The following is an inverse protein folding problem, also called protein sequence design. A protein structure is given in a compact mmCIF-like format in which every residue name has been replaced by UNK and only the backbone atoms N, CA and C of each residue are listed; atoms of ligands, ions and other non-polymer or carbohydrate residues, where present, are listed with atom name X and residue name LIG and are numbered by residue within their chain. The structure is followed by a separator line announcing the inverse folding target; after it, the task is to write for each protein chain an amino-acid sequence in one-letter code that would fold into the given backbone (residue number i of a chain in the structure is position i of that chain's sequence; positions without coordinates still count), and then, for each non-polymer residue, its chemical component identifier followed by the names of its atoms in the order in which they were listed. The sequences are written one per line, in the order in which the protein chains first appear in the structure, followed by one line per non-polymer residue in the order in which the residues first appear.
data_IF_780721804000
#
_entry.id   IF_780721804000
#
_cell.length_a   1.000
_cell.length_b   1.000
_cell.length_c   1.000
_cell.angle_alpha   90.00
_cell.angle_beta   90.00
_cell.angle_gamma   90.00
#
_symmetry.space_group_name_H-M   'P 1'
#
loop_
_entity.id
_entity.type
_entity.pdbx_description
1 polymer ?
#
# COMPACT_ATOMS: atom_id res chain seq x y z
N UNK A 1 52.94 8.81 61.01
CA UNK A 1 52.67 8.82 59.65
C UNK A 1 52.71 7.93 59.27
N UNK A 2 52.78 6.46 59.16
CA UNK A 2 52.66 5.21 58.51
C UNK A 2 50.78 4.41 58.53
N UNK A 3 50.62 5.07 59.91
CA UNK A 3 48.82 4.70 60.49
C UNK A 3 47.60 5.73 59.44
N UNK A 4 48.39 6.59 59.32
CA UNK A 4 47.51 7.49 58.41
C UNK A 4 46.82 7.59 57.12
N UNK A 5 48.38 7.00 56.25
CA UNK A 5 47.99 7.11 55.18
C UNK A 5 47.67 5.34 54.52
N UNK A 6 47.31 4.42 55.60
CA UNK A 6 46.72 3.16 55.36
C UNK A 6 45.03 3.30 55.32
N UNK A 7 44.96 4.45 56.66
CA UNK A 7 43.62 4.64 56.44
C UNK A 7 42.81 5.70 55.11
N UNK A 8 43.55 6.42 54.96
CA UNK A 8 43.27 6.98 53.56
C UNK A 8 43.05 6.17 52.43
N UNK A 9 43.95 5.61 52.38
CA UNK A 9 44.08 4.16 51.13
C UNK A 9 42.91 3.28 51.22
N UNK A 10 41.98 3.21 52.69
CA UNK A 10 41.39 1.97 52.72
C UNK A 10 39.79 3.11 52.51
N UNK A 11 40.04 4.11 52.80
CA UNK A 11 38.92 5.16 52.40
C UNK A 11 38.31 5.27 51.29
N UNK A 12 39.83 5.51 50.12
CA UNK A 12 39.63 5.67 49.04
C UNK A 12 39.19 4.68 48.10
N UNK A 13 39.60 3.34 48.49
CA UNK A 13 39.39 1.68 48.12
C UNK A 13 37.91 1.81 48.33
N UNK A 14 37.32 1.99 49.43
CA UNK A 14 35.46 1.89 49.69
C UNK A 14 35.04 2.83 49.10
N UNK A 15 35.02 4.15 48.66
CA UNK A 15 34.40 4.76 47.95
C UNK A 15 34.70 4.62 46.23
N UNK A 16 35.50 4.06 46.19
CA UNK A 16 35.86 3.70 44.41
C UNK A 16 34.93 2.13 43.74
N UNK A 17 34.90 1.38 45.33
CA UNK A 17 33.68 0.16 45.23
C UNK A 17 32.45 0.55 45.41
N UNK A 18 32.10 1.61 45.54
CA UNK A 18 30.59 1.43 45.66
C UNK A 18 29.94 2.06 44.49
N UNK A 19 31.11 3.48 43.83
CA UNK A 19 30.79 4.06 43.07
C UNK A 19 30.78 2.72 41.59
N UNK A 20 31.39 1.33 41.64
CA UNK A 20 31.19 0.85 40.66
C UNK A 20 29.91 -0.32 41.03
N UNK A 21 29.62 -0.49 42.27
CA UNK A 21 28.75 -1.53 42.48
C UNK A 21 27.17 -1.35 42.20
N UNK A 22 26.84 0.46 41.65
CA UNK A 22 25.62 0.81 41.01
C UNK A 22 25.03 1.18 39.33
N UNK A 23 26.25 0.90 38.55
CA UNK A 23 26.31 1.07 37.28
C UNK A 23 26.19 -0.64 36.52
N UNK A 24 25.96 -1.72 37.62
CA UNK A 24 25.93 -3.04 36.79
C UNK A 24 24.36 -4.18 36.99
N UNK A 25 23.37 -3.20 37.36
CA UNK A 25 22.69 -3.25 37.49
C UNK A 25 21.09 -3.01 36.81
N UNK A 26 20.55 -4.07 36.04
CA UNK A 26 19.60 -3.37 34.40
C UNK A 26 19.64 -2.55 33.72
N UNK A 27 20.18 -2.20 32.10
CA UNK A 27 19.07 -3.00 31.57
C UNK A 27 19.32 -4.09 30.41
N UNK A 28 19.70 -5.07 30.61
CA UNK A 28 19.58 -6.39 29.81
C UNK A 28 18.68 -6.30 29.23
N UNK A 29 17.85 -5.10 28.38
CA UNK A 29 16.99 -4.54 27.17
C UNK A 29 17.06 -5.45 26.52
N UNK A 30 16.72 -6.62 25.90
CA UNK A 30 16.94 -6.84 24.85
C UNK A 30 16.30 -5.77 23.55
N UNK A 31 17.21 -5.14 22.73
CA UNK A 31 17.30 -4.53 21.60
C UNK A 31 15.83 -5.35 20.76
N UNK A 32 14.78 -5.22 20.87
CA UNK A 32 13.33 -5.40 20.53
C UNK A 32 13.95 -4.72 18.84
N UNK A 33 14.15 -5.53 18.35
CA UNK A 33 14.54 -5.03 16.78
C UNK A 33 13.32 -4.70 16.56
N UNK A 34 12.32 -3.66 16.46
CA UNK A 34 11.36 -3.52 15.83
C UNK A 34 11.25 -4.01 14.10
N UNK A 35 10.48 -4.79 13.91
CA UNK A 35 10.25 -5.08 12.63
C UNK A 35 10.03 -3.98 11.93
N UNK A 36 10.82 -3.53 11.35
CA UNK A 36 10.57 -2.30 10.59
C UNK A 36 9.51 -2.69 9.32
N UNK A 37 8.16 -2.32 10.04
CA UNK A 37 7.08 -2.74 8.45
C UNK A 37 7.62 -2.12 7.31
N UNK A 38 8.12 -2.51 6.76
CA UNK A 38 8.00 -1.76 5.16
C UNK A 38 6.71 -1.49 4.43
N UNK A 39 7.13 -0.02 4.48
CA UNK A 39 5.72 0.48 3.97
C UNK A 39 5.02 -0.52 2.53
N UNK A 40 3.42 -0.43 2.53
CA UNK A 40 2.66 -1.08 1.64
C UNK A 40 3.13 -0.62 0.53
N UNK A 41 3.16 -1.51 -0.58
CA UNK A 41 3.86 -1.13 -2.19
C UNK A 41 2.89 0.19 -2.62
N UNK A 42 2.90 1.29 -3.20
CA UNK A 42 2.34 2.62 -3.94
C UNK A 42 1.35 1.72 -5.16
N UNK A 43 0.39 1.44 -5.13
CA UNK A 43 -1.01 1.31 -5.98
C UNK A 43 -0.56 2.18 -7.35
N UNK A 44 -0.73 0.97 -8.36
CA UNK A 44 -0.68 1.95 -10.13
C UNK A 44 -2.21 2.37 -10.10
N UNK A 45 -2.05 3.40 -10.88
CA UNK A 45 -3.28 4.24 -11.75
C UNK A 45 -3.73 4.25 -12.91
N UNK A 46 -4.49 4.18 -13.45
CA UNK A 46 -5.68 4.50 -14.75
C UNK A 46 -6.44 5.18 -14.77
N UNK A 47 -5.89 5.65 -16.01
CA UNK A 47 -6.49 7.50 -16.12
C UNK A 47 -7.48 7.13 -17.62
N UNK A 48 -9.07 7.44 -17.20
CA UNK A 48 -9.85 6.79 -18.19
C UNK A 48 -10.24 8.53 -18.52
N UNK A 49 -9.99 9.18 -19.62
CA UNK A 49 -10.10 10.36 -19.96
C UNK A 49 -12.40 9.87 -20.67
N UNK A 50 -12.51 11.54 -20.55
CA UNK A 50 -14.11 11.51 -20.63
C UNK A 50 -13.70 11.26 -22.25
N UNK A 51 -15.21 10.77 -23.06
CA UNK A 51 -15.52 10.32 -24.20
C UNK A 51 -14.64 9.08 -24.51
N UNK A 52 -14.13 8.55 -24.08
CA UNK A 52 -12.93 6.89 -24.19
C UNK A 52 -14.28 6.42 -23.98
N UNK A 53 -14.45 5.32 -25.76
CA UNK A 53 -15.81 4.11 -25.88
C UNK A 53 -14.55 2.47 -24.77
N UNK A 54 -15.64 1.96 -24.58
CA UNK A 54 -15.40 0.50 -23.98
C UNK A 54 -13.90 0.07 -24.92
N UNK A 55 -13.99 0.44 -25.71
CA UNK A 55 -12.66 -0.28 -26.50
C UNK A 55 -11.78 0.43 -26.66
N UNK A 56 -11.55 1.64 -26.21
CA UNK A 56 -10.44 2.43 -25.74
C UNK A 56 -9.68 2.48 -24.19
N UNK A 57 -10.63 2.13 -23.57
CA UNK A 57 -10.67 1.98 -22.15
C UNK A 57 -9.72 0.39 -21.94
N UNK A 58 -10.55 -0.41 -22.85
CA UNK A 58 -9.88 -1.64 -22.92
C UNK A 58 -8.34 -1.62 -23.44
N UNK A 59 -7.83 -1.06 -24.76
CA UNK A 59 -6.77 -0.56 -25.05
C UNK A 59 -5.64 -0.01 -23.76
N UNK A 60 -6.35 0.75 -23.13
CA UNK A 60 -5.57 1.56 -21.70
C UNK A 60 -5.66 0.86 -21.11
N UNK A 61 -6.05 -0.47 -20.50
CA UNK A 61 -5.95 -0.91 -19.40
C UNK A 61 -4.50 -2.10 -20.25
N UNK A 62 -4.73 -2.17 -21.19
CA UNK A 62 -3.67 -3.05 -21.75
C UNK A 62 -2.21 -2.33 -21.42
N UNK A 63 -1.96 -0.82 -21.89
CA UNK A 63 -1.07 -0.06 -21.65
C UNK A 63 -0.42 -0.10 -20.99
N UNK A 64 -1.55 0.33 -19.89
CA UNK A 64 -1.33 0.70 -18.38
C UNK A 64 -0.43 -0.33 -17.58
N UNK A 65 -1.18 -1.68 -18.15
CA UNK A 65 -0.54 -3.13 -17.21
C UNK A 65 0.96 -3.06 -18.14
N UNK A 66 0.86 -3.20 -19.12
CA UNK A 66 2.34 -3.40 -19.68
C UNK A 66 3.27 -2.08 -19.05
N UNK A 67 3.25 -1.06 -19.02
CA UNK A 67 3.86 -0.15 -18.28
C UNK A 67 4.54 -0.56 -16.71
N UNK A 68 3.00 -1.02 -16.13
CA UNK A 68 3.31 -1.71 -14.40
C UNK A 68 4.45 -2.19 -14.75
N UNK A 69 4.23 -3.79 -15.66
CA UNK A 69 4.96 -4.81 -15.78
C UNK A 69 6.39 -4.25 -15.97
N UNK A 70 6.93 -3.36 -17.01
CA UNK A 70 8.44 -3.13 -17.49
C UNK A 70 8.67 -2.09 -15.92
N UNK A 71 8.08 -0.42 -15.44
CA UNK A 71 8.40 -0.24 -14.66
C UNK A 71 8.65 -0.48 -13.35
N UNK A 72 8.24 -1.55 -12.85
CA UNK A 72 7.39 -2.17 -11.77
C UNK A 72 8.29 -3.22 -11.03
N UNK A 73 8.62 -3.88 -12.24
CA UNK A 73 8.63 -5.61 -12.54
C UNK A 73 7.39 -6.50 -12.04
N UNK A 74 5.89 -5.58 -11.97
CA UNK A 74 5.39 -6.60 -11.41
C UNK A 74 3.97 -6.31 -12.10
N UNK A 75 3.55 -7.85 -12.43
CA UNK A 75 2.58 -7.75 -13.98
C UNK A 75 1.04 -7.92 -13.26
N UNK A 76 0.22 -6.63 -13.09
CA UNK A 76 -0.98 -6.44 -12.92
C UNK A 76 -2.03 -7.84 -13.26
N UNK A 77 -2.89 -8.49 -12.85
CA UNK A 77 -3.72 -9.23 -13.38
C UNK A 77 -5.10 -8.55 -14.14
N UNK A 78 -4.75 -6.94 -14.83
CA UNK A 78 -5.37 -6.56 -15.37
C UNK A 78 -4.59 -6.87 -17.13
N UNK A 79 -5.99 -6.88 -17.65
CA UNK A 79 -5.56 -7.36 -18.87
C UNK A 79 -7.31 -6.79 -20.08
N UNK A 80 -6.72 -6.87 -21.20
CA UNK A 80 -7.76 -6.16 -21.96
C UNK A 80 -9.08 -6.95 -22.72
N UNK A 81 -8.61 -8.13 -22.82
CA UNK A 81 -9.38 -9.52 -23.01
C UNK A 81 -10.47 -9.64 -22.10
N UNK A 82 -10.07 -9.36 -20.73
CA UNK A 82 -11.13 -9.88 -19.39
C UNK A 82 -11.55 -8.42 -18.83
N UNK A 83 -11.07 -7.16 -19.60
CA UNK A 83 -11.92 -6.06 -18.69
C UNK A 83 -12.88 -6.12 -20.57
N UNK A 84 -12.93 -6.29 -21.56
CA UNK A 84 -13.79 -6.23 -22.32
C UNK A 84 -14.80 -7.45 -22.57
N UNK A 85 -14.21 -9.03 -21.69
CA UNK A 85 -15.17 -10.16 -21.33
C UNK A 85 -16.11 -9.18 -20.10
N UNK A 86 -15.66 -8.45 -18.69
CA UNK A 86 -16.23 -8.21 -17.82
C UNK A 86 -17.36 -6.97 -18.15
N UNK A 87 -17.09 -6.30 -19.42
CA UNK A 87 -18.23 -5.09 -19.75
C UNK A 87 -18.72 -5.25 -21.12
N UNK A 88 -18.43 -6.69 -21.47
CA UNK A 88 -19.40 -7.10 -22.52
C UNK A 88 -21.02 -6.92 -22.57
N UNK A 89 -20.92 -7.89 -21.62
CA UNK A 89 -22.78 -8.18 -20.99
C UNK A 89 -23.70 -7.07 -20.54
N UNK A 90 -25.06 -6.83 -20.80
CA UNK A 90 -25.47 -6.07 -20.69
C UNK A 90 -25.96 -6.19 -18.92
N UNK A 91 -25.60 -5.02 -18.24
CA UNK A 91 -26.21 -4.90 -16.43
C UNK A 91 -27.13 -4.15 -16.20
N UNK A 92 -27.77 -4.41 -15.52
CA UNK A 92 -28.91 -3.86 -14.64
C UNK A 92 -28.15 -2.83 -13.99
N UNK A 93 -28.62 -1.47 -14.69
CA UNK A 93 -28.01 -0.32 -14.17
C UNK A 93 -29.47 0.05 -13.23
N UNK A 94 -28.98 0.41 -12.01
CA UNK A 94 -29.92 1.59 -10.72
C UNK A 94 -30.87 2.79 -11.83
N UNK A 95 -32.02 3.03 -11.63
CA UNK A 95 -32.49 4.06 -12.11
C UNK A 95 -32.55 3.78 -13.84
N UNK A 96 -31.79 3.67 -14.26
CA UNK A 96 -32.00 2.63 -16.11
C UNK A 96 -32.03 1.66 -16.55
N UNK A 97 -32.14 0.39 -16.11
CA UNK A 97 -33.09 -0.87 -16.30
C UNK A 97 -31.35 -1.54 -17.29
N UNK A 98 -31.88 -2.54 -17.95
CA UNK A 98 -30.92 -3.52 -18.48
C UNK A 98 -30.18 -2.31 -19.75
N UNK A 99 -29.17 -2.40 -19.43
CA UNK A 99 -28.03 -1.51 -20.49
C UNK A 99 -26.62 -2.35 -21.02
N UNK A 100 -26.45 -1.78 -22.14
CA UNK A 100 -24.57 -1.77 -22.75
C UNK A 100 -24.09 -1.45 -21.66
N UNK A 101 -22.53 -1.60 -20.90
CA UNK A 101 -22.35 -0.92 -19.98
C UNK A 101 -21.12 0.48 -20.59
N UNK A 102 -21.23 0.87 -22.02
CA UNK A 102 -20.57 1.34 -22.60
C UNK A 102 -21.57 2.96 -22.63
N UNK A 103 -20.75 4.20 -22.05
CA UNK A 103 -21.83 5.02 -21.33
C UNK A 103 -21.81 5.05 -19.94
N UNK A 104 -21.97 3.98 -19.05
CA UNK A 104 -21.67 3.40 -17.66
C UNK A 104 -19.90 3.62 -16.82
N UNK A 105 -19.71 3.30 -17.65
CA UNK A 105 -18.19 3.09 -17.46
C UNK A 105 -17.56 4.28 -16.81
N UNK A 106 -17.79 4.99 -15.75
CA UNK A 106 -17.46 6.06 -15.38
C UNK A 106 -16.15 6.66 -15.88
N UNK A 107 -15.88 7.69 -16.37
CA UNK A 107 -14.52 8.36 -16.64
C UNK A 107 -13.67 8.90 -15.36
N UNK A 108 -12.45 8.34 -15.07
CA UNK A 108 -11.71 8.79 -13.80
C UNK A 108 -10.61 8.10 -13.50
N UNK A 109 -9.67 8.57 -12.43
CA UNK A 109 -8.79 8.01 -12.39
C UNK A 109 -9.04 6.75 -11.33
N UNK A 110 -8.96 5.65 -11.78
CA UNK A 110 -8.86 4.22 -10.88
C UNK A 110 -7.18 3.65 -10.11
N UNK A 111 -7.54 3.61 -8.73
CA UNK A 111 -5.95 2.73 -8.30
C UNK A 111 -6.24 1.22 -8.55
N UNK A 112 -5.14 0.16 -8.59
CA UNK A 112 -5.11 -1.05 -8.89
C UNK A 112 -3.64 -1.28 -8.37
N UNK A 113 -3.59 -2.37 -8.22
CA UNK A 113 -2.36 -3.22 -7.69
C UNK A 113 -2.25 -4.35 -8.36
N UNK A 114 -1.14 -5.08 -8.00
CA UNK A 114 -0.65 -6.73 -8.98
C UNK A 114 -1.97 -7.55 -8.76
N UNK A 115 -2.63 -7.64 -7.30
CA UNK A 115 -3.68 -8.16 -7.37
C UNK A 115 -5.19 -8.19 -7.87
N UNK A 116 -4.75 -6.50 -8.34
CA UNK A 116 -6.42 -5.98 -8.71
C UNK A 116 -6.54 -6.84 -10.79
N UNK A 117 -7.80 -7.12 -10.78
CA UNK A 117 -8.75 -7.68 -11.97
C UNK A 117 -9.40 -6.87 -12.81
N UNK A 118 -9.83 -7.00 -13.77
CA UNK A 118 -10.44 -5.96 -15.12
C UNK A 118 -11.39 -6.13 -14.38
N UNK A 119 -12.19 -7.19 -13.94
CA UNK A 119 -13.42 -6.93 -13.59
C UNK A 119 -13.97 -6.75 -12.23
N UNK A 120 -12.82 -6.10 -11.23
CA UNK A 120 -12.82 -5.21 -10.22
C UNK A 120 -12.69 -3.50 -10.67
N UNK A 121 -11.97 -3.90 -11.74
CA UNK A 121 -11.97 -2.38 -12.54
C UNK A 121 -13.38 -1.51 -12.82
N UNK A 122 -13.92 -2.57 -13.84
CA UNK A 122 -15.61 -2.33 -14.15
C UNK A 122 -16.33 -2.33 -13.28
N UNK A 123 -16.01 -3.27 -12.02
CA UNK A 123 -17.50 -2.59 -10.48
C UNK A 123 -16.87 -1.62 -10.07
N UNK A 124 -15.50 -1.01 -10.11
CA UNK A 124 -15.05 0.24 -9.26
C UNK A 124 -15.89 1.54 -10.36
N UNK A 125 -15.61 1.32 -12.01
CA UNK A 125 -16.37 2.44 -13.02
C UNK A 125 -17.95 2.70 -12.49
N UNK A 126 -18.58 1.41 -12.40
CA UNK A 126 -19.96 1.14 -12.32
C UNK A 126 -20.82 1.98 -10.91
N UNK A 127 -19.21 1.40 -9.90
CA UNK A 127 -19.54 1.89 -9.01
C UNK A 127 -19.31 3.77 -8.44
N UNK A 128 -18.89 3.99 -9.44
CA UNK A 128 -18.18 5.37 -9.52
C UNK A 128 -19.38 5.97 -10.02
N UNK A 129 -19.86 5.58 -11.50
CA UNK A 129 -21.12 6.07 -12.31
C UNK A 129 -22.35 6.20 -10.93
N UNK A 130 -22.87 4.77 -10.07
CA UNK A 130 -23.94 5.21 -9.31
C UNK A 130 -23.75 6.37 -8.38
N UNK A 131 -22.75 6.63 -7.62
CA UNK A 131 -22.13 7.55 -6.56
C UNK A 131 -22.39 9.45 -7.39
N UNK A 132 -22.17 9.43 -8.42
CA UNK A 132 -22.29 10.57 -9.31
C UNK A 132 -23.85 11.07 -9.80
N UNK A 133 -24.74 10.11 -9.75
CA UNK A 133 -25.83 10.01 -10.12
C UNK A 133 -26.81 9.95 -9.22
N UNK A 134 -26.60 9.27 -7.80
CA UNK A 134 -27.53 9.50 -6.90
C UNK A 134 -28.17 10.25 -5.86
N UNK A 135 -28.09 11.76 -7.27
CA UNK A 135 -29.00 13.04 -6.64
C UNK A 135 -30.67 12.43 -6.65
#
# INVERSE_FOLDING_TARGET
MRRRLVALCVLLAALIGLGFAVASVRDRGHKATTPTVAAPPKPFRVVFPEGFTRLQMAARVKSVAAIAAHERGRTPRLNEAAYLAASARRRLIPGFGRHPLEGFLFPATYQFTERSGSAELVSAQLRAFRRNWST
#
